data_IF_672524886827
#
_entry.id   IF_672524886827
#
_cell.length_a   1.000
_cell.length_b   1.000
_cell.length_c   1.000
_cell.angle_alpha   90.00
_cell.angle_beta   90.00
_cell.angle_gamma   90.00
#
_symmetry.space_group_name_H-M   'P 1'
#
loop_
_entity.id
_entity.type
_entity.pdbx_description
1 polymer ?
#
# COMPACT_ATOMS: atom_id res chain seq x y z
N UNK A 1 14.94 6.87 -13.74
CA UNK A 1 13.82 7.58 -13.04
C UNK A 1 13.64 6.59 -11.68
N UNK A 2 12.74 5.12 -11.77
CA UNK A 2 13.07 4.55 -11.07
C UNK A 2 14.28 3.21 -10.53
N UNK A 3 13.75 2.21 -10.18
CA UNK A 3 14.25 1.08 -9.91
C UNK A 3 16.05 0.98 -11.25
N UNK A 4 16.73 0.40 -11.17
CA UNK A 4 17.78 -0.06 -11.96
C UNK A 4 18.78 0.96 -12.67
N UNK A 5 18.41 2.55 -12.25
CA UNK A 5 18.85 3.54 -13.11
C UNK A 5 20.34 3.67 -12.68
N UNK A 6 21.10 2.89 -12.04
CA UNK A 6 22.52 2.60 -11.25
C UNK A 6 22.52 3.95 -10.28
N UNK A 7 21.58 4.49 -9.66
CA UNK A 7 21.95 5.17 -8.61
C UNK A 7 23.18 4.70 -7.77
N UNK A 8 23.29 3.17 -7.19
CA UNK A 8 24.18 3.18 -6.45
C UNK A 8 25.32 3.16 -6.96
N UNK A 9 25.48 2.76 -7.94
CA UNK A 9 26.62 2.71 -9.39
C UNK A 9 27.15 3.89 -9.22
N UNK A 10 26.32 4.75 -9.79
CA UNK A 10 27.20 6.27 -9.81
C UNK A 10 28.12 6.86 -8.36
N UNK A 11 26.79 6.68 -7.14
CA UNK A 11 27.14 7.10 -5.95
C UNK A 11 28.63 6.37 -5.46
N UNK A 12 28.94 4.98 -5.83
CA UNK A 12 30.04 4.54 -5.44
C UNK A 12 31.19 4.86 -7.10
N UNK A 13 30.56 5.77 -8.28
CA UNK A 13 31.48 6.13 -9.11
C UNK A 13 32.48 7.46 -8.43
N UNK A 14 31.16 8.23 -7.92
CA UNK A 14 31.63 9.51 -7.64
C UNK A 14 32.85 9.19 -6.62
N UNK A 15 32.51 8.48 -5.15
CA UNK A 15 33.34 8.27 -3.84
C UNK A 15 34.86 7.87 -4.70
N UNK A 16 34.73 7.05 -5.94
CA UNK A 16 36.39 6.64 -6.11
C UNK A 16 36.86 7.53 -6.48
N UNK A 17 36.34 8.59 -7.78
CA UNK A 17 36.60 9.95 -7.66
C UNK A 17 37.23 10.80 -6.95
N UNK A 18 36.33 11.30 -6.07
CA UNK A 18 36.85 11.88 -4.32
C UNK A 18 38.18 11.49 -4.16
N UNK A 19 38.07 9.98 -3.32
CA UNK A 19 39.51 9.19 -3.10
C UNK A 19 40.53 9.24 -4.07
N UNK A 20 40.37 9.39 -5.51
CA UNK A 20 41.26 9.61 -6.07
C UNK A 20 41.82 11.03 -6.03
N UNK A 21 41.41 11.76 -5.81
CA UNK A 21 41.90 13.17 -5.31
C UNK A 21 41.79 13.90 -3.89
N UNK A 22 42.14 12.80 -3.05
CA UNK A 22 42.46 12.74 -1.56
C UNK A 22 41.20 13.47 -0.91
N UNK A 23 40.25 13.25 -1.63
CA UNK A 23 38.91 13.85 -0.89
C UNK A 23 37.94 12.91 -0.41
N UNK A 24 38.24 12.71 1.22
CA UNK A 24 37.27 11.43 2.07
C UNK A 24 35.89 11.87 2.12
N UNK A 25 35.44 11.39 0.73
CA UNK A 25 33.79 11.02 1.02
C UNK A 25 33.32 10.16 1.46
N UNK A 26 31.89 9.97 1.51
CA UNK A 26 31.36 8.76 1.91
C UNK A 26 29.90 8.36 1.43
N UNK A 27 29.30 6.90 1.64
CA UNK A 27 27.60 6.81 0.59
C UNK A 27 27.06 6.53 1.92
N UNK A 28 26.06 6.67 2.05
CA UNK A 28 24.85 6.39 2.68
C UNK A 28 23.55 6.18 1.95
N UNK A 29 23.15 5.57 2.72
CA UNK A 29 21.47 5.36 2.03
C UNK A 29 20.40 5.91 2.81
N UNK A 30 18.99 6.71 2.52
CA UNK A 30 17.98 6.86 2.77
C UNK A 30 16.93 6.31 2.06
N UNK A 31 16.11 5.47 2.98
CA UNK A 31 15.15 4.62 2.94
C UNK A 31 14.10 5.42 3.87
N UNK A 32 12.99 4.77 3.57
CA UNK A 32 11.96 5.33 4.89
C UNK A 32 11.11 3.91 5.17
N UNK A 33 11.63 3.01 4.19
CA UNK A 33 10.81 1.25 4.77
C UNK A 33 11.91 0.10 4.10
N UNK A 34 11.97 -0.75 4.77
CA UNK A 34 11.59 -1.02 6.39
C UNK A 34 11.45 -0.07 7.00
N UNK A 35 11.39 0.25 8.15
CA UNK A 35 11.84 1.13 9.85
C UNK A 35 12.94 0.30 10.24
N UNK A 36 13.93 0.63 10.65
CA UNK A 36 14.87 -0.36 10.54
C UNK A 36 14.86 -1.09 12.62
N UNK A 37 14.18 -0.18 13.05
CA UNK A 37 14.09 0.01 14.86
C UNK A 37 12.76 -0.54 15.34
N UNK A 38 11.36 -0.47 14.62
CA UNK A 38 10.80 -1.36 14.84
C UNK A 38 10.89 -2.65 14.51
N UNK A 39 10.08 -3.46 15.59
CA UNK A 39 9.83 -4.86 15.26
C UNK A 39 9.57 -5.58 13.50
N UNK A 40 10.24 -6.42 13.48
CA UNK A 40 9.86 -7.14 12.36
C UNK A 40 8.26 -7.27 11.62
N UNK A 41 8.00 -7.85 12.78
CA UNK A 41 6.45 -8.30 12.94
C UNK A 41 5.27 -6.61 13.07
N UNK A 42 5.83 -5.83 12.89
CA UNK A 42 5.31 -4.08 13.79
C UNK A 42 4.18 -3.83 11.99
N UNK A 43 3.07 -3.74 12.11
CA UNK A 43 2.06 -3.46 11.47
C UNK A 43 2.61 -2.25 10.74
N UNK A 44 3.23 -1.60 10.57
CA UNK A 44 3.85 -0.71 9.86
C UNK A 44 4.82 -1.45 8.57
N UNK A 45 5.84 -2.35 9.15
CA UNK A 45 6.76 -3.26 8.47
C UNK A 45 6.04 -4.06 7.55
N UNK A 46 5.09 -4.61 8.07
CA UNK A 46 4.30 -5.63 7.30
C UNK A 46 3.49 -4.93 6.14
N UNK A 47 3.17 -3.81 6.17
CA UNK A 47 2.46 -2.97 5.04
C UNK A 47 3.40 -2.40 4.07
N UNK A 48 4.65 -2.25 4.45
CA UNK A 48 5.55 -1.89 3.48
C UNK A 48 5.62 -3.14 2.91
N UNK A 49 5.69 -4.68 3.01
CA UNK A 49 6.05 -5.96 2.80
C UNK A 49 5.00 -6.30 1.68
N UNK A 50 3.50 -5.87 2.51
CA UNK A 50 2.53 -5.68 1.56
C UNK A 50 2.51 -4.77 0.42
N UNK A 51 2.91 -4.02 0.18
CA UNK A 51 3.09 -2.79 -0.91
C UNK A 51 3.97 -3.37 -1.96
N UNK A 52 5.14 -4.00 -1.69
CA UNK A 52 5.60 -4.52 -2.68
C UNK A 52 5.69 -6.39 -2.73
N UNK A 53 4.64 -7.07 -2.37
CA UNK A 53 4.05 -8.16 -2.61
C UNK A 53 4.91 -8.55 -4.16
N UNK A 54 4.10 -7.42 -5.35
CA UNK A 54 4.42 -7.74 -5.82
C UNK A 54 6.05 -8.42 -6.86
N UNK A 55 7.13 -7.49 -6.36
CA UNK A 55 8.16 -7.36 -6.78
C UNK A 55 9.38 -8.18 -5.97
N UNK A 56 8.71 -9.27 -5.20
CA UNK A 56 9.10 -9.80 -3.67
C UNK A 56 10.04 -9.74 -2.79
N UNK A 57 10.36 -8.24 -2.69
CA UNK A 57 10.96 -7.44 -1.79
C UNK A 57 9.82 -8.16 0.07
N UNK A 58 11.04 -8.63 0.67
CA UNK A 58 10.12 -9.29 1.75
C UNK A 58 11.49 -8.29 3.12
N UNK A 59 10.60 -8.83 4.12
CA UNK A 59 11.47 -7.79 5.58
C UNK A 59 12.54 -9.14 5.62
N UNK A 60 13.37 -8.90 6.70
CA UNK A 60 13.76 -9.49 7.70
C UNK A 60 14.86 -9.12 8.69
N UNK A 61 15.11 -9.98 9.74
CA UNK A 61 16.08 -9.75 10.83
C UNK A 61 17.71 -9.80 10.02
N UNK A 62 18.33 -8.11 10.10
CA UNK A 62 19.77 -7.90 9.64
C UNK A 62 20.60 -8.72 10.20
N UNK A 63 21.30 -9.88 9.93
CA UNK A 63 21.94 -10.86 10.43
C UNK A 63 22.99 -10.25 10.84
N UNK A 64 23.43 -9.06 10.43
CA UNK A 64 25.26 -8.67 10.03
C UNK A 64 25.08 -7.61 10.98
N UNK A 65 23.58 -6.78 11.62
CA UNK A 65 23.81 -5.77 12.71
C UNK A 65 23.46 -6.58 14.40
N UNK A 66 23.13 -7.66 13.68
CA UNK A 66 22.56 -8.77 15.18
C UNK A 66 23.75 -9.48 15.67
N UNK A 67 24.66 -9.85 14.89
CA UNK A 67 25.95 -10.24 14.86
C UNK A 67 27.36 -8.82 15.36
N UNK A 68 27.36 -7.95 14.77
CA UNK A 68 28.09 -7.38 15.20
C UNK A 68 27.82 -6.23 16.71
N UNK A 69 26.37 -6.02 17.01
CA UNK A 69 25.96 -5.21 17.87
C UNK A 69 24.99 -6.55 19.15
N UNK A 70 24.65 -6.95 18.78
CA UNK A 70 23.88 -7.85 19.57
C UNK A 70 22.21 -7.79 19.41
N UNK A 71 21.82 -6.72 18.58
CA UNK A 71 20.78 -6.05 18.38
C UNK A 71 19.93 -6.38 17.04
N UNK A 72 18.88 -6.72 17.31
CA UNK A 72 17.87 -6.92 16.47
C UNK A 72 17.55 -5.95 15.89
N UNK A 73 17.77 -5.45 14.37
CA UNK A 73 16.93 -4.53 13.69
C UNK A 73 16.42 -5.27 11.89
N UNK A 74 15.58 -4.43 11.53
CA UNK A 74 15.03 -5.11 10.23
C UNK A 74 15.40 -4.36 8.96
N UNK A 75 15.34 -5.00 7.97
CA UNK A 75 16.12 -5.05 7.13
C UNK A 75 15.66 -5.76 5.69
N UNK A 76 15.59 -5.70 4.54
CA UNK A 76 15.12 -6.30 3.68
C UNK A 76 16.05 -7.61 2.88
N UNK A 77 15.20 -8.25 1.94
CA UNK A 77 16.29 -9.41 1.21
C UNK A 77 17.47 -8.77 0.43
N UNK A 78 17.17 -7.82 -0.60
CA UNK A 78 18.02 -7.30 -1.65
C UNK A 78 19.01 -6.87 -1.15
N UNK A 79 18.81 -5.71 -0.01
CA UNK A 79 20.14 -5.24 1.16
C UNK A 79 20.95 -6.12 1.68
N UNK A 80 20.35 -7.41 2.64
CA UNK A 80 21.02 -8.27 2.96
C UNK A 80 21.92 -8.66 1.95
N UNK A 81 21.30 -9.16 1.31
CA UNK A 81 22.36 -10.14 -0.03
C UNK A 81 23.41 -9.63 -0.46
N UNK A 82 23.20 -8.15 -1.23
CA UNK A 82 23.73 -7.17 -1.74
C UNK A 82 25.19 -6.68 -0.79
N UNK A 83 24.96 -6.84 0.76
CA UNK A 83 25.94 -6.16 1.61
C UNK A 83 27.26 -6.57 1.43
N UNK A 84 27.54 -7.80 1.52
CA UNK A 84 28.74 -8.14 1.51
C UNK A 84 29.54 -7.76 0.26
N UNK A 85 29.18 -7.79 -0.59
CA UNK A 85 29.39 -7.14 -2.19
C UNK A 85 30.30 -5.56 -1.91
N UNK A 86 28.98 -4.82 -1.08
CA UNK A 86 29.30 -3.33 -0.89
C UNK A 86 30.67 -3.55 -0.30
N UNK A 87 30.51 -4.20 1.17
CA UNK A 87 31.21 -3.65 2.18
C UNK A 87 32.99 -4.27 1.51
N UNK A 88 32.70 -5.18 0.62
CA UNK A 88 34.32 -5.36 0.04
C UNK A 88 34.80 -4.45 -1.05
N UNK A 89 33.51 -3.37 -1.99
CA UNK A 89 33.68 -2.56 -3.37
C UNK A 89 33.97 -1.24 -1.72
N UNK A 90 33.38 -1.15 -0.68
CA UNK A 90 33.99 0.38 0.12
C UNK A 90 35.40 0.10 1.08
N UNK A 91 35.50 -1.06 1.05
CA UNK A 91 36.99 -1.51 1.47
C UNK A 91 38.11 -1.34 0.36
N UNK A 92 37.80 -1.82 -0.54
CA UNK A 92 38.87 -1.50 -1.77
C UNK A 92 39.04 0.11 -2.13
N UNK A 93 37.95 0.88 -2.21
CA UNK A 93 37.85 2.40 -2.74
C UNK A 93 38.38 3.25 -1.39
N UNK A 94 37.94 2.99 -0.47
CA UNK A 94 38.66 3.83 1.07
C UNK A 94 40.17 3.01 1.76
N UNK A 95 40.94 1.93 1.26
CA UNK A 95 41.92 1.60 1.83
C UNK A 95 41.82 1.03 3.36
N UNK A 96 40.79 1.22 3.94
CA UNK A 96 40.62 1.14 5.15
C UNK A 96 39.33 0.08 5.85
N UNK A 97 39.32 -0.68 7.00
CA UNK A 97 38.37 -1.37 7.35
C UNK A 97 36.35 -0.30 6.68
N UNK A 98 35.39 -1.09 6.35
CA UNK A 98 34.39 -0.12 5.91
C UNK A 98 33.76 0.29 7.41
N UNK A 99 33.11 1.47 7.60
CA UNK A 99 32.92 2.09 8.25
C UNK A 99 31.53 1.42 9.03
N UNK A 100 30.36 0.65 8.00
CA UNK A 100 29.80 0.05 7.96
C UNK A 100 30.12 -1.22 8.35
N UNK A 101 28.94 -2.12 9.21
CA UNK A 101 29.42 -3.43 9.56
C UNK A 101 28.31 -4.33 9.14
N UNK A 102 26.84 -3.64 8.74
CA UNK A 102 25.56 -4.00 8.52
C UNK A 102 25.13 -2.78 7.32
N UNK A 103 24.32 -3.49 6.57
CA UNK A 103 23.10 -2.81 5.87
C UNK A 103 22.13 -1.41 6.65
N UNK A 104 21.74 -2.10 7.70
CA UNK A 104 21.52 -1.05 8.97
C UNK A 104 21.97 -0.08 9.17
N UNK A 105 23.42 -0.07 9.19
CA UNK A 105 24.34 0.85 9.38
C UNK A 105 24.25 2.00 8.37
N UNK A 106 24.49 1.62 7.52
CA UNK A 106 24.56 2.17 6.01
C UNK A 106 23.15 3.13 5.91
N UNK A 107 22.04 2.96 6.66
CA UNK A 107 21.11 3.39 6.70
C UNK A 107 21.28 4.80 7.21
N UNK A 108 20.05 5.76 7.09
CA UNK A 108 20.07 6.84 7.70
C UNK A 108 18.41 7.38 8.05
N UNK A 109 17.70 6.01 8.27
CA UNK A 109 16.50 6.39 8.56
C UNK A 109 16.05 6.61 10.01
N UNK A 110 15.06 7.86 10.06
CA UNK A 110 14.74 7.56 11.59
C UNK A 110 13.35 8.37 11.82
N UNK A 111 12.75 7.96 11.13
CA UNK A 111 10.88 7.40 10.70
C UNK A 111 10.28 7.50 12.09
N UNK A 112 10.92 6.11 12.87
CA UNK A 112 9.95 5.72 14.30
C UNK A 112 10.32 6.94 15.31
N UNK A 113 11.30 7.75 15.16
CA UNK A 113 11.56 8.81 15.91
C UNK A 113 10.54 9.72 15.98
N UNK A 114 9.63 9.79 14.85
CA UNK A 114 8.49 10.96 14.56
C UNK A 114 7.43 10.61 14.94
N UNK A 115 7.26 8.89 15.19
CA UNK A 115 6.29 8.01 15.55
C UNK A 115 5.49 8.55 16.87
N UNK A 116 4.68 9.89 16.82
CA UNK A 116 3.77 9.87 18.54
C UNK A 116 2.90 9.33 19.38
N UNK A 117 2.14 7.94 18.40
CA UNK A 117 1.41 7.35 18.73
C UNK A 117 1.42 6.15 17.54
N UNK A 118 1.60 5.40 18.42
CA UNK A 118 2.12 3.69 17.77
C UNK A 118 0.62 2.68 17.56
N UNK A 119 -0.61 3.28 17.83
CA UNK A 119 -1.82 3.28 17.83
C UNK A 119 -2.36 2.75 16.93
N UNK A 120 -2.52 4.77 16.32
CA UNK A 120 -2.79 5.20 14.90
C UNK A 120 -2.19 4.68 14.06
N UNK A 121 -0.29 4.54 14.11
CA UNK A 121 0.23 4.07 13.00
C UNK A 121 -0.02 2.59 12.69
N UNK A 122 -0.05 1.84 13.30
CA UNK A 122 -0.70 0.52 13.58
C UNK A 122 -2.07 -0.12 12.67
N UNK A 123 -3.32 0.61 13.27
CA UNK A 123 -3.98 0.89 13.00
C UNK A 123 -4.32 1.13 11.41
N UNK A 124 -3.38 2.40 11.58
CA UNK A 124 -3.28 2.51 9.71
C UNK A 124 -2.68 1.55 8.62
N UNK A 125 -1.80 1.22 9.50
CA UNK A 125 -1.04 0.21 8.20
C UNK A 125 -2.01 -1.05 8.28
N UNK A 126 -2.56 -1.81 9.18
CA UNK A 126 -3.86 -3.09 9.24
C UNK A 126 -4.96 -2.23 8.14
N UNK A 127 -5.10 -1.51 7.91
CA UNK A 127 -5.55 -1.14 6.92
C UNK A 127 -5.33 -0.89 5.66
N UNK A 128 -3.94 -0.27 5.55
CA UNK A 128 -3.08 -0.59 4.22
C UNK A 128 -2.96 -2.01 3.63
N UNK A 129 -2.77 -3.04 4.53
CA UNK A 129 -2.50 -4.22 4.11
C UNK A 129 -4.14 -5.17 3.55
N UNK A 130 -5.49 -4.13 4.29
CA UNK A 130 -6.24 -4.96 3.93
C UNK A 130 -6.64 -4.20 2.30
N UNK A 131 -6.31 -2.41 2.18
CA UNK A 131 -6.37 -2.17 1.05
C UNK A 131 -5.42 -3.06 -0.09
N UNK A 132 -4.09 -3.45 0.23
CA UNK A 132 -3.29 -4.22 -0.98
C UNK A 132 -4.14 -5.83 -1.07
N UNK A 133 -4.52 -5.80 -0.20
CA UNK A 133 -5.52 -7.31 -0.54
C UNK A 133 -6.25 -7.14 -1.36
N UNK A 134 -7.43 -6.50 -1.34
CA UNK A 134 -8.41 -5.95 -2.60
C UNK A 134 -7.97 -5.20 -3.65
N UNK A 135 -6.37 -4.66 -3.45
CA UNK A 135 -6.23 -4.02 -5.09
C UNK A 135 -5.16 -5.78 -5.67
N UNK A 136 -4.55 -6.25 -5.34
CA UNK A 136 -3.68 -7.23 -5.88
C UNK A 136 -5.26 -8.49 -6.42
N UNK A 137 -6.06 -8.63 -5.67
CA UNK A 137 -7.44 -9.41 -6.12
C UNK A 137 -8.13 -8.52 -7.12
N UNK A 138 -8.17 -7.35 -7.50
CA UNK A 138 -8.42 -6.83 -8.87
C UNK A 138 -7.76 -7.38 -9.74
N UNK A 139 -6.17 -6.24 -9.81
CA UNK A 139 -5.00 -6.72 -10.79
C UNK A 139 -5.04 -8.54 -11.12
N UNK A 140 -4.95 -9.33 -10.17
CA UNK A 140 -5.14 -10.51 -10.30
C UNK A 140 -6.41 -11.11 -11.51
N UNK A 141 -7.79 -11.03 -11.02
CA UNK A 141 -8.82 -10.84 -11.75
C UNK A 141 -8.41 -10.47 -13.27
N UNK A 142 -7.85 -8.96 -13.51
CA UNK A 142 -7.80 -8.59 -14.66
C UNK A 142 -6.48 -8.66 -15.62
N UNK A 143 -5.99 -9.82 -14.76
CA UNK A 143 -4.10 -10.52 -15.53
C UNK A 143 -3.31 -9.71 -15.38
N UNK A 144 -2.96 -8.29 -14.52
CA UNK A 144 -1.76 -7.69 -14.18
C UNK A 144 -0.58 -8.27 -13.53
N UNK A 145 -1.15 -8.73 -12.33
CA UNK A 145 -0.64 -9.73 -11.58
C UNK A 145 -0.64 -11.39 -11.71
N UNK A 146 0.37 -12.04 -10.58
CA UNK A 146 0.21 -13.64 -10.37
C UNK A 146 -0.31 -13.85 -9.23
N UNK A 147 -0.87 -14.86 -9.23
CA UNK A 147 -1.53 -15.14 -8.13
C UNK A 147 -0.95 -15.37 -6.88
N UNK A 148 0.60 -15.83 -7.20
CA UNK A 148 1.48 -15.47 -5.57
C UNK A 148 1.33 -14.02 -5.39
N UNK A 149 1.04 -12.92 -6.05
CA UNK A 149 1.10 -11.75 -4.95
C UNK A 149 -0.21 -11.69 -4.34
N UNK A 150 -1.52 -12.45 -4.36
CA UNK A 150 -2.52 -12.13 -3.48
C UNK A 150 -1.85 -13.41 -2.00
N UNK A 151 -1.60 -14.07 -3.00
CA UNK A 151 -1.41 -15.28 -1.30
C UNK A 151 -0.28 -14.82 -0.67
N UNK A 152 1.02 -13.66 -1.21
CA UNK A 152 1.55 -13.26 0.05
C UNK A 152 0.76 -12.02 0.92
N UNK A 153 0.11 -11.28 0.39
CA UNK A 153 -1.00 -10.63 1.30
C UNK A 153 -1.79 -11.38 2.42
N UNK A 154 -2.49 -11.94 1.48
CA UNK A 154 -3.30 -13.42 2.17
C UNK A 154 -2.41 -14.31 3.75
N UNK A 155 -1.50 -14.50 3.72
CA UNK A 155 -0.42 -14.40 4.58
C UNK A 155 0.06 -13.58 5.41
N UNK A 156 0.30 -12.12 5.11
CA UNK A 156 0.60 -10.91 5.57
C UNK A 156 -0.88 -10.58 6.49
N UNK A 157 -2.08 -10.82 6.11
CA UNK A 157 -3.34 -10.38 6.92
C UNK A 157 -3.39 -11.56 7.82
N UNK A 158 -3.08 -12.70 7.85
CA UNK A 158 -3.22 -13.81 8.75
C UNK A 158 -1.91 -13.98 9.81
N UNK A 159 -1.11 -12.92 9.60
CA UNK A 159 0.50 -12.75 10.30
C UNK A 159 -0.48 -11.39 11.53
N UNK A 160 -0.93 -10.35 10.86
CA UNK A 160 -2.25 -9.52 11.98
C UNK A 160 -2.97 -9.52 11.96
N UNK A 161 -3.39 -11.22 12.16
CA UNK A 161 -4.56 -11.32 12.58
C UNK A 161 -5.92 -10.71 12.49
N UNK A 162 -5.56 -9.77 10.97
CA UNK A 162 -6.80 -8.87 10.40
C UNK A 162 -7.32 -9.60 9.39
N UNK A 163 -8.75 -9.38 9.18
CA UNK A 163 -9.19 -9.79 8.04
C UNK A 163 -10.23 -8.65 7.24
N UNK A 164 -10.45 -9.14 6.01
CA UNK A 164 -10.94 -8.17 5.07
C UNK A 164 -11.93 -7.03 4.98
N UNK A 165 -12.87 -7.81 6.56
CA UNK A 165 -14.41 -7.81 6.70
C UNK A 165 -13.95 -6.27 7.89
N UNK A 166 -12.83 -6.38 8.11
CA UNK A 166 -12.22 -5.46 9.61
C UNK A 166 -11.80 -4.27 8.79
N UNK A 167 -12.14 -4.13 7.62
CA UNK A 167 -12.65 -2.60 6.57
C UNK A 167 -13.72 -1.93 7.04
N UNK A 168 -14.23 -1.52 8.18
CA UNK A 168 -15.72 -1.07 8.15
C UNK A 168 -16.82 -0.87 6.59
N UNK A 169 -16.14 -0.40 5.44
CA UNK A 169 -16.75 -0.37 4.23
C UNK A 169 -16.96 -1.69 3.80
N UNK A 170 -16.57 -2.41 3.80
CA UNK A 170 -16.78 -4.09 3.53
C UNK A 170 -17.91 -4.38 3.13
N UNK A 171 -18.26 -4.79 4.80
CA UNK A 171 -19.50 -5.65 4.84
C UNK A 171 -21.27 -4.66 4.74
N UNK A 172 -21.01 -3.07 4.67
CA UNK A 172 -22.28 -2.69 4.54
C UNK A 172 -22.78 -2.62 2.89
N UNK A 173 -20.89 -3.00 2.40
CA UNK A 173 -21.16 -2.94 0.31
C UNK A 173 -21.49 -4.39 0.10
N UNK A 174 -21.16 -5.00 0.88
CA UNK A 174 -22.28 -6.77 0.28
C UNK A 174 -23.56 -6.52 0.82
N UNK A 175 -23.48 -6.45 2.31
CA UNK A 175 -25.59 -6.32 2.98
C UNK A 175 -25.87 -5.57 1.51
N UNK A 176 -25.54 -3.86 1.08
CA UNK A 176 -26.23 -3.57 0.19
C UNK A 176 -26.44 -4.01 -1.04
N UNK A 177 -25.42 -5.25 -1.37
CA UNK A 177 -25.80 -5.75 -2.88
C UNK A 177 -27.23 -7.09 -2.56
N UNK A 178 -26.85 -7.59 -1.26
CA UNK A 178 -27.45 -8.54 -1.06
C UNK A 178 -28.92 -7.60 -1.13
N UNK A 179 -29.40 -6.66 -0.20
CA UNK A 179 -30.88 -6.00 0.05
C UNK A 179 -30.88 -5.64 -1.60
N UNK A 180 -30.04 -5.29 -2.72
CA UNK A 180 -30.69 -5.20 -3.87
C UNK A 180 -31.02 -6.35 -4.08
N UNK A 181 -30.12 -7.80 -4.26
CA UNK A 181 -31.10 -8.68 -4.48
C UNK A 181 -31.90 -9.10 -4.14
N UNK A 182 -32.68 -8.68 -2.82
CA UNK A 182 -34.22 -9.21 -2.30
C UNK A 182 -35.34 -8.13 -2.65
N UNK A 183 -34.51 -6.99 -2.93
CA UNK A 183 -35.87 -5.95 -3.47
C UNK A 183 -36.00 -6.11 -4.64
N UNK A 184 -35.07 -6.80 -5.70
CA UNK A 184 -35.18 -7.04 -7.11
C UNK A 184 -34.29 -5.75 -7.88
N UNK A 185 -33.47 -4.66 -7.06
CA UNK A 185 -32.68 -3.30 -7.64
C UNK A 185 -31.81 -3.72 -8.11
N UNK A 186 -31.65 -3.62 -9.12
CA UNK A 186 -30.27 -4.11 -10.16
C UNK A 186 -30.93 -4.03 -11.37
N UNK A 187 -29.86 -5.06 -12.17
CA UNK A 187 -29.80 -4.41 -13.87
C UNK A 187 -29.27 -5.78 -14.03
N UNK A 188 -30.60 -6.23 -15.45
CA UNK A 188 -29.93 -7.50 -15.70
C UNK A 188 -29.60 -9.21 -14.96
N UNK A 189 -30.16 -8.85 -13.96
CA UNK A 189 -29.60 -10.14 -13.02
C UNK A 189 -28.75 -9.88 -11.81
N UNK A 190 -27.90 -8.75 -12.08
CA UNK A 190 -26.80 -8.50 -11.84
C UNK A 190 -27.14 -7.60 -10.56
N UNK A 191 -26.46 -7.95 -9.20
CA UNK A 191 -27.12 -7.05 -7.86
C UNK A 191 -25.53 -6.35 -7.15
N UNK A 192 -25.49 -4.89 -7.32
CA UNK A 192 -23.85 -4.78 -6.79
C UNK A 192 -24.54 -3.74 -5.89
N UNK A 193 -23.68 -3.59 -5.04
CA UNK A 193 -23.71 -2.67 -3.54
C UNK A 193 -22.11 -2.12 -3.57
N UNK A 194 -22.06 -0.87 -3.08
CA UNK A 194 -21.48 0.23 -2.80
C UNK A 194 -20.90 0.74 -1.21
N UNK A 195 -20.00 0.74 -0.57
CA UNK A 195 -20.25 2.21 1.02
C UNK A 195 -18.89 2.94 0.60
N UNK A 196 -19.42 3.67 1.45
CA UNK A 196 -18.19 5.04 1.89
C UNK A 196 -18.34 5.21 3.47
N UNK A 197 -17.39 5.63 3.79
CA UNK A 197 -17.30 5.93 5.31
C UNK A 197 -17.16 6.97 5.27
N UNK A 198 -17.57 8.47 5.83
CA UNK A 198 -17.43 9.83 5.58
C UNK A 198 -16.38 10.20 7.23
N UNK A 199 -16.09 11.31 7.13
CA UNK A 199 -15.06 12.31 8.08
C UNK A 199 -15.62 11.56 9.56
N UNK A 200 -16.76 11.80 9.47
CA UNK A 200 -17.86 11.76 10.69
C UNK A 200 -18.04 10.21 11.30
N UNK A 201 -17.23 9.44 10.75
CA UNK A 201 -17.84 7.84 10.84
C UNK A 201 -19.08 7.60 9.93
N UNK A 202 -19.68 8.34 9.38
CA UNK A 202 -20.89 7.87 9.16
C UNK A 202 -20.99 7.02 7.54
N UNK A 203 -21.24 6.00 7.40
CA UNK A 203 -21.64 4.74 6.67
C UNK A 203 -22.66 4.85 5.77
N UNK A 204 -22.45 5.12 4.76
CA UNK A 204 -23.44 5.35 3.35
C UNK A 204 -22.95 3.92 2.50
N UNK A 205 -24.07 3.67 2.09
CA UNK A 205 -24.11 2.59 1.02
C UNK A 205 -24.82 3.07 -0.22
N UNK A 206 -24.77 2.82 -1.81
CA UNK A 206 -25.31 2.62 -2.85
C UNK A 206 -25.56 0.71 -3.31
N UNK A 207 -26.88 1.05 -4.19
CA UNK A 207 -27.15 0.14 -5.13
C UNK A 207 -26.89 0.31 -6.30
N UNK A 208 -26.96 -0.23 -7.55
CA UNK A 208 -27.42 -0.64 -8.69
C UNK A 208 -28.64 -0.33 -9.02
N UNK A 209 -29.07 -0.06 -9.95
CA UNK A 209 -30.50 -0.29 -10.58
C UNK A 209 -30.28 0.10 -12.27
N UNK A 210 -31.33 -0.18 -13.03
CA UNK A 210 -31.95 -0.09 -14.21
C UNK A 210 -31.13 1.48 -14.41
N UNK A 211 -31.35 2.06 -14.14
CA UNK A 211 -30.63 4.11 -14.22
C UNK A 211 -29.25 4.40 -13.63
N UNK A 212 -28.48 3.70 -12.76
CA UNK A 212 -27.09 3.95 -11.99
C UNK A 212 -26.87 2.99 -11.75
N UNK A 213 -25.43 2.60 -11.66
CA UNK A 213 -24.24 1.82 -10.71
C UNK A 213 -24.39 2.30 -9.15
N UNK A 214 -24.21 1.50 -8.55
CA UNK A 214 -24.05 1.04 -7.56
C UNK A 214 -23.18 2.65 -6.69
N UNK A 215 -22.03 2.69 -7.55
CA UNK A 215 -20.78 3.99 -6.96
C UNK A 215 -21.51 5.53 -7.27
N UNK A 216 -22.02 5.33 -8.37
CA UNK A 216 -22.88 6.12 -8.66
C UNK A 216 -24.35 6.63 -7.77
N UNK A 217 -24.70 5.77 -7.44
CA UNK A 217 -25.90 5.81 -6.29
C UNK A 217 -25.15 6.30 -4.89
N UNK A 218 -23.98 5.62 -4.77
CA UNK A 218 -23.34 6.34 -3.80
C UNK A 218 -23.04 7.50 -3.49
N UNK A 219 -22.35 7.85 -4.20
CA UNK A 219 -21.85 9.38 -4.11
C UNK A 219 -22.97 10.28 -4.20
N UNK A 220 -24.16 9.97 -5.05
CA UNK A 220 -25.24 11.25 -4.73
C UNK A 220 -25.87 11.09 -3.30
N UNK A 221 -25.86 9.98 -2.75
CA UNK A 221 -26.60 9.57 -1.38
C UNK A 221 -25.40 10.30 -0.39
N UNK A 222 -24.06 10.29 -0.74
CA UNK A 222 -22.38 11.06 -0.22
C UNK A 222 -22.65 12.34 -0.19
N UNK A 223 -23.08 12.94 -1.41
CA UNK A 223 -23.17 14.59 -1.46
C UNK A 223 -24.32 14.83 -1.09
N UNK A 224 -25.66 14.08 -1.03
CA UNK A 224 -27.36 14.88 -0.56
C UNK A 224 -27.08 15.03 1.27
N UNK A 225 -26.07 13.69 2.04
CA UNK A 225 -25.81 13.84 3.66
C UNK A 225 -24.90 14.78 3.92
N UNK A 226 -24.22 15.02 3.09
CA UNK A 226 -22.98 16.43 3.03
C UNK A 226 -23.75 17.39 3.35
N UNK A 227 -24.59 17.62 2.27
CA UNK A 227 -25.44 18.83 1.78
C UNK A 227 -26.70 19.10 2.57
N UNK A 228 -26.79 18.32 3.64
CA UNK A 228 -28.00 18.66 4.57
C UNK A 228 -29.60 18.06 3.42
N UNK A 229 -29.43 17.75 2.29
CA UNK A 229 -30.46 17.63 1.31
C UNK A 229 -31.55 16.04 1.75
N UNK A 230 -32.50 16.14 1.60
CA UNK A 230 -33.21 15.10 2.19
C UNK A 230 -32.94 13.63 1.10
N UNK A 231 -33.46 12.29 1.75
CA UNK A 231 -33.15 11.04 0.77
C UNK A 231 -34.45 11.41 -0.78
N UNK A 232 -35.37 11.73 -0.17
CA UNK A 232 -36.56 11.77 -1.44
C UNK A 232 -36.48 12.93 -2.72
N UNK A 233 -35.56 14.21 -2.82
CA UNK A 233 -35.31 14.92 -3.39
C UNK A 233 -34.46 14.06 -4.43
N UNK A 234 -34.88 14.29 -5.36
CA UNK A 234 -33.87 14.36 -7.11
C UNK A 234 -33.03 15.28 -7.34
N UNK A 235 -31.68 14.68 -7.44
CA UNK A 235 -30.64 15.70 -7.68
C UNK A 235 -30.38 16.00 -9.28
N UNK A 236 -30.58 15.12 -9.68
CA UNK A 236 -31.02 15.56 -11.33
C UNK A 236 -32.23 14.94 -12.21
N UNK A 237 -32.16 15.78 -12.92
CA UNK A 237 -33.40 16.50 -13.75
C UNK A 237 -33.81 14.97 -14.67
N UNK A 238 -34.78 14.48 -14.42
CA UNK A 238 -35.30 13.11 -15.79
C UNK A 238 -34.73 13.72 -16.76
N UNK A 239 -34.47 14.91 -17.47
CA UNK A 239 -34.88 15.43 -18.93
C UNK A 239 -33.02 15.01 -18.78
N UNK A 240 -32.03 15.21 -18.35
CA UNK A 240 -30.88 14.86 -18.33
C UNK A 240 -30.73 13.43 -18.30
N UNK A 241 -31.24 12.89 -17.69
CA UNK A 241 -30.97 11.18 -17.89
C UNK A 241 -31.01 10.72 -18.68
N UNK A 242 -32.67 11.21 -19.36
CA UNK A 242 -32.77 10.51 -20.65
C UNK A 242 -32.27 10.46 -21.60
N UNK A 243 -31.59 12.00 -21.90
CA UNK A 243 -30.54 12.66 -23.03
C UNK A 243 -29.59 11.81 -22.89
N UNK A 244 -29.03 11.35 -21.40
CA UNK A 244 -27.72 10.82 -21.71
C UNK A 244 -28.27 9.11 -22.04
N UNK A 245 -28.94 8.65 -21.75
CA UNK A 245 -29.70 7.43 -21.59
C UNK A 245 -29.98 7.12 -23.51
N UNK A 246 -30.52 7.88 -23.82
CA UNK A 246 -30.38 7.76 -25.53
C UNK A 246 -29.36 7.70 -26.42
N UNK A 247 -28.31 8.99 -25.93
CA UNK A 247 -27.09 8.34 -26.60
C UNK A 247 -26.43 7.59 -26.24
N UNK A 248 -26.33 6.68 -25.21
CA UNK A 248 -25.78 5.15 -24.93
C UNK A 248 -26.67 4.60 -25.64
N UNK A 249 -28.04 4.52 -25.83
CA UNK A 249 -28.70 3.00 -26.27
C UNK A 249 -28.93 3.55 -27.89
N UNK A 250 -28.78 4.37 -28.26
CA UNK A 250 -29.41 4.70 -29.73
C UNK A 250 -28.19 5.30 -31.18
N UNK A 251 -27.09 5.29 -30.31
CA UNK A 251 -25.91 6.28 -31.01
C UNK A 251 -24.82 5.18 -30.80
N UNK A 252 -24.08 5.17 -29.35
CA UNK A 252 -23.29 4.54 -29.10
C UNK A 252 -23.51 3.08 -29.28
#
# INVERSE_FOLDING_TARGET
PGPGSGKLATSLSQLYHDYKRGIKAGYAKFETFPIWDLPLKHPVNIAYEAATADIGDFNLIDSFHLEAYGKQAVNYNRDVEVFPVLKCILKKLTGTEPIYKSPTDMGVNRANSGIIDDKVVSWAAEQEVIRRYFRYSCEYAMGFVDKDTVQRVELLLKELNVKPEDRRVVKPAMDAALEAKKQKKGNKGIFCGAAIELKDGTILTGKNSPLMHASSSLVLNAVKKLAGIEDQIHLVSPDIIESISSLKKDIL
#
